data_IF_169560106066
#
_entry.id   IF_169560106066
#
_cell.length_a   1.000
_cell.length_b   1.000
_cell.length_c   1.000
_cell.angle_alpha   90.00
_cell.angle_beta   90.00
_cell.angle_gamma   90.00
#
_symmetry.space_group_name_H-M   'P 1'
#
loop_
_entity.id
_entity.type
_entity.pdbx_description
1 polymer ?
#
# COMPACT_ATOMS: atom_id res chain seq x y z
N UNK A 1 84.27 -4.33 66.45
CA UNK A 1 83.86 -5.05 65.10
C UNK A 1 82.21 -4.64 65.72
N UNK A 2 81.92 -3.66 65.44
CA UNK A 2 80.35 -2.94 65.24
C UNK A 2 79.93 -3.24 64.07
N UNK A 3 78.08 -3.68 64.08
CA UNK A 3 77.69 -4.17 62.80
C UNK A 3 77.12 -2.94 61.84
N UNK A 4 77.44 -2.43 60.71
CA UNK A 4 77.36 -1.36 59.48
C UNK A 4 75.47 -1.40 59.52
N UNK A 5 75.06 -0.14 60.13
CA UNK A 5 73.33 -0.07 59.46
C UNK A 5 72.94 -0.51 58.14
N UNK A 6 71.81 -1.20 58.17
CA UNK A 6 70.88 -1.77 57.04
C UNK A 6 70.44 -0.17 56.03
N UNK A 7 70.69 -0.30 54.70
CA UNK A 7 70.04 0.62 53.96
C UNK A 7 68.52 0.71 53.73
N UNK A 8 67.83 1.76 54.21
CA UNK A 8 66.31 1.62 53.96
C UNK A 8 65.78 1.98 52.65
N UNK A 9 65.51 0.62 51.86
CA UNK A 9 64.88 1.07 50.47
C UNK A 9 63.86 2.38 50.30
N UNK A 10 63.94 3.44 49.67
CA UNK A 10 63.52 4.32 48.89
C UNK A 10 61.77 3.90 48.33
N UNK A 11 60.72 3.98 49.14
CA UNK A 11 59.70 4.08 48.40
C UNK A 11 59.18 4.53 46.75
N UNK A 12 58.93 4.41 45.45
CA UNK A 12 58.88 4.89 44.63
C UNK A 12 57.69 5.51 44.97
N UNK A 13 57.98 7.24 44.27
CA UNK A 13 56.75 7.77 44.40
C UNK A 13 55.46 7.45 43.75
N UNK A 14 54.30 7.32 44.58
CA UNK A 14 53.18 7.07 44.04
C UNK A 14 52.74 7.61 42.42
N UNK A 15 52.55 7.11 41.78
CA UNK A 15 52.50 8.15 39.90
C UNK A 15 50.82 8.24 40.42
N UNK A 16 50.37 9.97 40.65
CA UNK A 16 49.34 10.38 41.11
C UNK A 16 48.38 9.95 39.41
N UNK A 17 47.59 9.30 39.37
CA UNK A 17 46.82 9.61 38.35
C UNK A 17 46.31 10.74 37.96
N UNK A 18 46.50 11.59 36.89
CA UNK A 18 46.40 13.13 37.28
C UNK A 18 44.75 13.63 37.45
N UNK A 19 44.65 14.06 38.08
CA UNK A 19 43.33 14.52 38.05
C UNK A 19 42.65 14.84 37.04
N UNK A 20 43.55 15.32 35.89
CA UNK A 20 42.72 15.77 34.50
C UNK A 20 41.54 14.52 34.44
N UNK A 21 41.94 13.26 34.75
CA UNK A 21 41.17 11.98 34.05
C UNK A 21 40.35 11.72 34.65
N UNK A 22 40.11 12.23 35.86
CA UNK A 22 38.68 12.21 37.05
C UNK A 22 37.51 13.69 36.08
N UNK A 23 37.79 14.67 35.84
CA UNK A 23 36.90 15.45 35.32
C UNK A 23 36.97 15.40 33.71
N UNK A 24 37.78 14.75 32.84
CA UNK A 24 37.43 14.57 31.55
C UNK A 24 36.46 13.53 30.89
N UNK A 25 36.32 12.29 32.22
CA UNK A 25 35.85 11.31 31.92
C UNK A 25 34.02 11.19 31.78
N UNK A 26 33.29 12.50 32.67
CA UNK A 26 32.41 12.80 32.29
C UNK A 26 31.79 13.69 31.35
N UNK A 27 32.83 14.72 30.48
CA UNK A 27 31.90 14.81 29.30
C UNK A 27 31.96 14.06 28.35
N UNK A 28 33.41 13.06 27.81
CA UNK A 28 33.50 12.07 27.23
C UNK A 28 31.98 10.63 27.27
N UNK A 29 32.03 10.72 28.32
CA UNK A 29 30.91 9.65 29.06
C UNK A 29 29.50 10.75 29.00
N UNK A 30 29.16 11.58 29.24
CA UNK A 30 28.17 12.77 28.18
C UNK A 30 27.88 12.16 26.51
N UNK A 31 28.99 12.91 26.18
CA UNK A 31 29.12 12.54 25.02
C UNK A 31 28.89 11.13 24.11
N UNK A 32 29.73 10.23 24.47
CA UNK A 32 29.02 9.20 24.61
C UNK A 32 27.52 8.81 24.33
N UNK A 33 27.34 9.08 25.66
CA UNK A 33 25.48 9.14 26.25
C UNK A 33 24.42 9.97 25.14
N UNK A 34 25.45 10.88 24.61
CA UNK A 34 24.44 11.54 23.67
C UNK A 34 24.33 11.16 22.28
N UNK A 35 25.98 10.67 22.06
CA UNK A 35 26.15 9.79 20.29
C UNK A 35 25.24 8.50 20.39
N UNK A 36 25.10 7.67 21.74
CA UNK A 36 24.21 6.63 21.56
C UNK A 36 22.88 7.11 21.59
N UNK A 37 22.27 7.93 22.29
CA UNK A 37 20.79 8.74 21.97
C UNK A 37 20.44 8.77 20.75
N UNK A 38 21.05 9.48 19.84
CA UNK A 38 21.05 9.80 18.62
C UNK A 38 21.32 8.36 17.52
N UNK A 39 22.28 7.61 17.85
CA UNK A 39 22.37 6.74 16.93
C UNK A 39 21.28 5.53 17.47
N UNK A 40 20.62 5.44 18.34
CA UNK A 40 19.18 4.04 19.14
C UNK A 40 17.91 4.45 18.77
N UNK A 41 18.09 6.40 18.20
CA UNK A 41 16.69 6.65 17.92
C UNK A 41 15.53 5.76 17.88
N UNK A 42 14.43 5.84 17.99
CA UNK A 42 13.05 5.10 16.99
C UNK A 42 13.39 5.49 15.64
N UNK A 43 12.77 4.33 15.07
CA UNK A 43 12.72 4.26 13.44
C UNK A 43 12.21 3.17 12.83
N UNK A 44 11.83 3.22 12.08
CA UNK A 44 10.24 2.76 10.90
C UNK A 44 11.57 1.06 10.75
N UNK A 45 11.21 0.05 11.42
CA UNK A 45 11.89 -1.31 10.52
C UNK A 45 11.36 -1.74 9.71
N UNK A 46 11.59 -2.22 8.26
CA UNK A 46 11.29 -2.36 7.10
C UNK A 46 11.15 -4.31 7.37
N UNK A 47 11.11 -4.93 8.69
CA UNK A 47 10.38 -5.96 8.65
C UNK A 47 9.50 -6.41 8.67
N UNK A 48 8.67 -6.88 8.05
CA UNK A 48 7.48 -7.34 7.34
C UNK A 48 6.86 -8.69 8.15
N UNK A 49 5.82 -9.11 8.51
CA UNK A 49 5.05 -10.67 8.88
C UNK A 49 5.40 -11.33 7.51
N UNK A 50 5.08 -12.95 7.53
CA UNK A 50 4.32 -13.52 6.69
C UNK A 50 2.58 -13.11 6.28
N UNK A 51 2.22 -13.30 5.23
CA UNK A 51 0.64 -12.84 5.04
C UNK A 51 0.38 -14.10 4.75
N UNK A 52 -0.44 -14.17 5.74
CA UNK A 52 -1.39 -15.54 6.17
C UNK A 52 -2.89 -15.45 5.76
N UNK A 53 -3.93 -15.84 4.91
CA UNK A 53 -4.82 -15.73 4.91
C UNK A 53 -5.88 -15.45 6.19
N UNK A 54 -6.70 -15.02 6.49
CA UNK A 54 -8.03 -15.35 7.19
C UNK A 54 -8.75 -15.97 7.43
N UNK A 55 -9.73 -16.80 8.04
CA UNK A 55 -10.30 -17.66 7.85
C UNK A 55 -11.66 -16.28 7.94
N UNK A 56 -12.69 -16.50 7.11
CA UNK A 56 -13.75 -15.67 6.27
C UNK A 56 -14.93 -17.08 6.25
N UNK A 57 -16.40 -16.53 6.80
CA UNK A 57 -17.19 -17.29 6.02
C UNK A 57 -17.41 -17.32 4.76
N UNK A 58 -17.52 -19.04 4.71
CA UNK A 58 -17.71 -19.62 3.02
C UNK A 58 -18.62 -19.53 2.52
N UNK A 59 -19.86 -19.00 2.86
CA UNK A 59 -21.09 -19.27 2.43
C UNK A 59 -21.12 -17.92 2.11
N UNK A 60 -21.23 -17.60 0.40
CA UNK A 60 -21.57 -15.86 0.39
C UNK A 60 -22.34 -14.92 0.75
N UNK A 61 -23.65 -15.55 1.42
CA UNK A 61 -24.78 -15.02 2.08
C UNK A 61 -24.23 -14.63 3.36
N UNK A 62 -24.18 -14.97 3.95
CA UNK A 62 -23.55 -15.26 5.22
C UNK A 62 -22.02 -14.15 5.57
N UNK A 63 -21.18 -14.33 4.49
CA UNK A 63 -19.99 -13.65 4.23
C UNK A 63 -20.52 -12.10 4.16
N UNK A 64 -21.65 -11.99 3.16
CA UNK A 64 -21.72 -10.37 2.97
C UNK A 64 -22.52 -9.95 4.24
N UNK A 65 -23.30 -10.62 5.18
CA UNK A 65 -23.93 -10.18 6.27
C UNK A 65 -23.22 -10.14 7.70
N UNK A 66 -21.85 -11.02 7.81
CA UNK A 66 -20.94 -11.01 8.28
C UNK A 66 -19.97 -9.47 7.99
N UNK A 67 -19.63 -9.33 7.14
CA UNK A 67 -19.42 -7.70 6.71
C UNK A 67 -20.39 -6.97 6.78
N UNK A 68 -21.39 -6.54 6.07
CA UNK A 68 -21.90 -5.91 6.97
C UNK A 68 -22.69 -5.22 8.56
N UNK A 69 -22.53 -6.23 8.96
CA UNK A 69 -23.11 -6.31 10.69
C UNK A 69 -21.17 -5.25 10.88
N UNK A 70 -20.11 -6.07 10.74
CA UNK A 70 -18.91 -5.12 10.80
C UNK A 70 -19.08 -3.56 10.47
N UNK A 71 -19.21 -3.59 9.10
CA UNK A 71 -19.37 -1.87 8.72
C UNK A 71 -20.24 -1.07 9.57
N UNK A 72 -21.67 -1.55 10.07
CA UNK A 72 -22.55 -0.92 10.68
C UNK A 72 -21.56 -0.93 11.84
N UNK A 73 -21.13 -1.60 12.95
CA UNK A 73 -20.54 -1.14 13.71
C UNK A 73 -19.10 -0.49 13.93
N UNK A 74 -18.47 0.03 12.69
CA UNK A 74 -17.85 1.12 12.48
C UNK A 74 -18.01 2.44 13.09
N UNK A 75 -17.74 3.02 14.00
CA UNK A 75 -18.41 4.06 14.35
C UNK A 75 -17.18 5.13 13.15
N UNK A 76 -17.82 6.24 13.40
CA UNK A 76 -17.12 7.60 12.57
C UNK A 76 -16.74 7.00 11.02
N UNK A 77 -17.87 6.18 10.10
CA UNK A 77 -17.65 5.73 8.77
C UNK A 77 -18.30 7.24 8.13
N UNK A 78 -17.22 7.43 6.85
CA UNK A 78 -17.58 8.34 5.79
C UNK A 78 -18.99 7.73 5.25
N UNK A 79 -19.78 8.63 4.57
CA UNK A 79 -20.75 8.11 3.56
C UNK A 79 -20.32 7.64 2.39
N UNK A 80 -20.20 6.41 2.44
CA UNK A 80 -20.63 5.76 1.01
C UNK A 80 -19.33 5.08 0.79
N UNK A 81 -18.17 4.69 2.19
CA UNK A 81 -17.41 4.19 2.70
C UNK A 81 -16.54 2.87 3.10
N UNK A 82 -17.95 2.32 3.16
CA UNK A 82 -18.01 0.90 3.67
C UNK A 82 -17.53 0.25 2.84
N UNK A 83 -16.81 -1.28 3.31
CA UNK A 83 -16.60 -2.07 2.70
C UNK A 83 -18.27 -2.72 1.79
N UNK A 84 -17.71 -3.23 0.88
CA UNK A 84 -19.01 -3.94 0.03
C UNK A 84 -18.62 -5.39 -1.20
N UNK A 85 -19.42 -6.43 -1.13
CA UNK A 85 -19.42 -6.51 -2.52
C UNK A 85 -20.50 -5.99 -2.99
N UNK A 86 -20.14 -6.33 -4.46
CA UNK A 86 -20.72 -5.95 -5.61
C UNK A 86 -20.96 -7.11 -6.38
N UNK A 87 -22.51 -7.72 -6.43
CA UNK A 87 -23.04 -8.64 -6.86
C UNK A 87 -23.36 -8.37 -8.63
N UNK A 88 -22.04 -9.37 -9.16
CA UNK A 88 -22.90 -9.23 -10.53
C UNK A 88 -24.09 -9.45 -11.16
N UNK A 89 -24.80 -10.45 -10.50
CA UNK A 89 -26.51 -10.75 -10.72
C UNK A 89 -26.85 -10.28 -8.99
N UNK A 90 -27.15 -9.21 -8.70
CA UNK A 90 -28.01 -9.27 -7.22
C UNK A 90 -29.67 -9.63 -7.50
N UNK A 91 -30.50 -10.30 -8.73
CA UNK A 91 -31.38 -10.87 -8.15
C UNK A 91 -31.10 -12.54 -7.47
N UNK A 92 -29.81 -13.03 -7.67
CA UNK A 92 -29.24 -14.56 -7.90
C UNK A 92 -27.57 -14.22 -7.13
N UNK A 93 -27.60 -13.51 -5.46
CA UNK A 93 -26.24 -13.09 -5.12
C UNK A 93 -25.62 -14.92 -5.15
N UNK A 94 -24.36 -14.99 -4.98
CA UNK A 94 -23.73 -16.28 -4.84
C UNK A 94 -22.22 -16.46 -5.56
N UNK A 95 -21.69 -17.50 -5.17
CA UNK A 95 -20.86 -17.65 -6.36
C UNK A 95 -20.59 -17.33 -7.23
N UNK A 96 -19.50 -17.25 -8.13
CA UNK A 96 -19.65 -17.28 -9.61
C UNK A 96 -18.13 -17.60 -10.04
N UNK A 97 -17.84 -17.69 -11.29
CA UNK A 97 -16.91 -17.96 -12.05
C UNK A 97 -15.49 -17.36 -11.96
N UNK A 98 -15.81 -15.66 -11.56
CA UNK A 98 -14.85 -15.38 -11.59
C UNK A 98 -15.45 -13.94 -10.21
N UNK A 99 -14.58 -13.32 -9.35
CA UNK A 99 -14.51 -12.38 -8.23
C UNK A 99 -13.25 -11.53 -9.21
N UNK A 100 -13.83 -9.96 -8.39
CA UNK A 100 -12.41 -9.00 -8.39
C UNK A 100 -12.48 -8.75 -7.13
N UNK A 101 -11.29 -7.63 -6.94
CA UNK A 101 -11.02 -7.38 -5.61
C UNK A 101 -10.38 -5.74 -5.97
N UNK A 102 -10.59 -4.84 -5.35
CA UNK A 102 -10.21 -3.62 -6.15
C UNK A 102 -9.26 -3.09 -4.39
N UNK A 103 -8.26 -3.12 -4.73
CA UNK A 103 -7.22 -2.39 -3.16
C UNK A 103 -6.99 -1.16 -3.14
N UNK A 104 -7.81 -0.06 -2.57
CA UNK A 104 -7.36 1.41 -2.98
C UNK A 104 -6.33 2.06 -2.53
N UNK A 105 -5.53 3.30 -2.90
CA UNK A 105 -4.80 3.71 -2.24
C UNK A 105 -4.52 4.33 -0.81
N UNK A 106 -3.57 4.92 0.31
CA UNK A 106 -3.58 5.59 0.78
C UNK A 106 -4.25 6.63 1.10
N UNK A 107 -4.81 6.83 2.34
CA UNK A 107 -5.66 7.96 2.26
C UNK A 107 -7.08 8.14 1.80
N UNK A 108 -7.04 7.49 0.82
CA UNK A 108 -8.76 7.11 -0.03
C UNK A 108 -9.37 6.22 0.34
N UNK A 109 -10.35 5.64 -0.39
CA UNK A 109 -11.47 4.76 -0.40
C UNK A 109 -11.76 3.81 -1.88
N UNK A 110 -12.86 3.24 -1.94
CA UNK A 110 -13.58 2.73 -2.99
C UNK A 110 -14.12 3.51 -4.28
N UNK A 111 -14.08 5.01 -4.14
CA UNK A 111 -14.01 6.22 -5.07
C UNK A 111 -13.05 6.02 -5.89
N UNK A 112 -12.03 6.00 -5.33
CA UNK A 112 -10.77 6.12 -6.09
C UNK A 112 -10.63 5.11 -7.51
N UNK A 113 -11.02 4.26 -7.36
CA UNK A 113 -11.31 3.53 -8.88
C UNK A 113 -12.96 3.19 -9.52
N UNK A 114 -13.26 4.29 -8.87
CA UNK A 114 -15.24 4.21 -9.19
C UNK A 114 -14.90 4.96 -10.76
N UNK A 115 -15.56 5.07 -11.99
CA UNK A 115 -16.68 3.84 -11.81
C UNK A 115 -15.44 2.42 -12.41
N UNK A 116 -14.28 2.67 -13.32
CA UNK A 116 -13.82 1.81 -13.61
C UNK A 116 -13.75 -0.18 -12.91
N UNK A 117 -13.31 0.17 -11.53
CA UNK A 117 -13.10 -1.14 -10.89
C UNK A 117 -14.57 -2.27 -11.28
N UNK A 118 -15.86 -1.15 -11.14
CA UNK A 118 -17.17 -1.49 -11.53
C UNK A 118 -17.81 -1.96 -12.74
N UNK A 119 -17.11 -1.51 -13.25
CA UNK A 119 -17.36 -1.43 -15.08
C UNK A 119 -16.49 -2.74 -15.71
N UNK A 120 -15.02 -2.75 -14.98
CA UNK A 120 -14.64 -4.02 -15.49
C UNK A 120 -15.09 -5.11 -14.58
N UNK A 121 -15.43 -5.48 -13.64
CA UNK A 121 -16.03 -6.47 -12.74
C UNK A 121 -17.88 -6.78 -13.50
N UNK A 122 -18.19 -5.48 -14.23
CA UNK A 122 -19.66 -6.07 -14.88
C UNK A 122 -19.25 -6.51 -16.45
N UNK A 123 -18.15 -6.06 -16.98
CA UNK A 123 -17.35 -6.13 -18.25
C UNK A 123 -17.22 -8.37 -18.27
N UNK A 124 -17.10 -8.83 -17.07
CA UNK A 124 -16.87 -10.07 -17.34
C UNK A 124 -17.69 -10.47 -16.19
N UNK A 125 -18.75 -10.48 -15.63
CA UNK A 125 -19.95 -11.07 -15.01
C UNK A 125 -19.10 -11.08 -13.80
N UNK A 126 -18.16 -10.45 -12.92
CA UNK A 126 -17.47 -11.16 -11.93
C UNK A 126 -18.00 -10.25 -10.72
N UNK A 127 -18.79 -11.21 -9.77
CA UNK A 127 -18.40 -10.13 -8.47
C UNK A 127 -17.27 -9.40 -7.77
N UNK A 128 -17.64 -8.42 -6.97
CA UNK A 128 -16.44 -7.19 -7.13
C UNK A 128 -16.38 -7.40 -5.31
N UNK A 129 -15.21 -7.13 -5.09
CA UNK A 129 -14.88 -7.03 -3.48
C UNK A 129 -14.42 -5.67 -3.29
N UNK A 130 -14.97 -4.93 -2.36
CA UNK A 130 -14.54 -3.17 -2.26
C UNK A 130 -14.01 -3.47 -1.13
N UNK A 131 -12.67 -3.94 -0.21
CA UNK A 131 -12.54 -3.53 1.09
C UNK A 131 -12.43 -2.37 1.48
N UNK A 132 -12.92 -2.18 2.78
CA UNK A 132 -12.35 -0.35 3.53
C UNK A 132 -11.03 -1.15 4.22
N UNK A 133 -9.98 -0.28 3.67
CA UNK A 133 -8.59 -1.10 4.29
C UNK A 133 -8.52 -0.21 5.53
N UNK A 134 -8.17 -0.99 6.66
CA UNK A 134 -7.72 -0.85 8.06
C UNK A 134 -7.28 0.97 8.27
N UNK A 135 -8.16 1.62 9.05
CA UNK A 135 -7.51 2.89 9.50
C UNK A 135 -8.12 4.04 8.21
N UNK A 136 -9.32 3.30 6.92
CA UNK A 136 -9.34 4.01 6.17
C UNK A 136 -10.88 4.25 5.63
N UNK A 137 -11.40 5.20 4.75
CA UNK A 137 -12.92 5.50 4.83
C UNK A 137 -13.64 5.97 6.24
N UNK A 138 -12.74 6.78 7.08
CA UNK A 138 -12.75 7.06 8.75
C UNK A 138 -13.41 8.86 8.72
N UNK A 139 -14.39 9.58 9.29
CA UNK A 139 -14.20 10.66 9.33
C UNK A 139 -13.16 11.35 10.56
N UNK A 140 -12.36 10.74 11.69
CA UNK A 140 -11.65 11.15 12.56
C UNK A 140 -10.54 11.64 12.00
N UNK A 141 -9.91 12.98 11.94
CA UNK A 141 -8.56 13.95 11.16
C UNK A 141 -7.22 12.32 11.82
N UNK A 142 -7.21 11.43 13.06
CA UNK A 142 -6.28 10.93 13.01
C UNK A 142 -6.34 9.28 13.17
N UNK A 143 -7.27 9.17 12.61
CA UNK A 143 -7.57 7.69 11.97
C UNK A 143 -6.78 6.53 11.70
N UNK A 144 -6.14 6.87 11.17
CA UNK A 144 -4.83 6.29 11.11
C UNK A 144 -3.73 5.87 12.33
N UNK A 145 -4.24 6.49 13.41
CA UNK A 145 -3.51 6.01 14.48
C UNK A 145 -3.14 4.64 15.16
N UNK A 146 -2.15 4.42 15.18
CA UNK A 146 -1.24 3.02 15.89
C UNK A 146 -1.79 2.27 14.26
N UNK A 147 -2.20 2.18 12.90
CA UNK A 147 -1.43 1.55 11.99
C UNK A 147 -0.33 1.27 11.53
N UNK A 148 0.06 -0.02 11.36
CA UNK A 148 1.37 -0.35 11.11
C UNK A 148 1.53 -1.32 9.41
N UNK A 149 2.20 -1.60 8.68
CA UNK A 149 2.46 -2.44 7.64
C UNK A 149 1.96 -3.74 7.69
N UNK A 150 2.05 -4.37 9.13
CA UNK A 150 1.19 -5.73 9.65
C UNK A 150 0.06 -5.50 9.47
N UNK A 151 -0.82 -4.48 9.91
CA UNK A 151 -2.42 -4.67 9.70
C UNK A 151 -2.70 -3.82 8.28
N UNK A 152 -2.21 -3.14 7.62
CA UNK A 152 -2.31 -3.15 6.22
C UNK A 152 -2.09 -4.20 5.30
N UNK A 153 -1.41 -5.13 5.44
CA UNK A 153 -1.11 -6.06 4.83
C UNK A 153 -2.17 -7.36 5.21
N UNK A 154 -2.80 -7.59 6.07
CA UNK A 154 -3.63 -8.44 6.75
C UNK A 154 -4.91 -8.01 6.07
N UNK A 155 -4.88 -6.78 6.30
CA UNK A 155 -6.36 -6.00 4.93
C UNK A 155 -6.26 -6.53 4.12
N UNK A 156 -5.42 -6.27 3.31
CA UNK A 156 -5.62 -6.96 1.78
C UNK A 156 -5.45 -8.54 1.91
N UNK A 157 -4.62 -9.24 3.05
CA UNK A 157 -4.83 -10.80 3.22
C UNK A 157 -6.36 -11.28 2.99
N UNK A 158 -7.59 -10.69 3.87
CA UNK A 158 -8.68 -10.81 4.01
C UNK A 158 -9.23 -10.41 3.58
N UNK A 159 -8.77 -9.30 2.02
CA UNK A 159 -9.94 -9.13 0.95
C UNK A 159 -9.77 -10.48 0.44
N UNK A 160 -8.34 -10.79 -0.04
CA UNK A 160 -7.82 -11.68 -0.92
C UNK A 160 -9.11 -13.01 -0.36
N UNK A 161 -8.82 -13.43 0.91
CA UNK A 161 -9.66 -14.35 1.42
C UNK A 161 -11.44 -14.01 0.88
N UNK A 162 -12.18 -13.04 1.06
CA UNK A 162 -13.23 -12.95 0.68
C UNK A 162 -13.59 -12.71 -1.35
N UNK A 163 -12.40 -12.45 -1.50
CA UNK A 163 -12.59 -12.78 -3.16
C UNK A 163 -12.76 -14.25 -3.72
N UNK A 164 -12.05 -14.74 -2.71
CA UNK A 164 -12.45 -16.28 -3.29
C UNK A 164 -13.34 -17.14 -2.50
N UNK A 165 -13.75 -16.62 -1.79
CA UNK A 165 -15.60 -16.86 -1.73
C UNK A 165 -16.35 -16.77 -2.92
N UNK A 166 -16.37 -15.19 -3.61
CA UNK A 166 -16.87 -14.59 -4.16
C UNK A 166 -16.79 -15.34 -5.53
N UNK A 167 -15.68 -15.69 -5.89
CA UNK A 167 -15.27 -16.36 -7.21
C UNK A 167 -14.47 -18.07 -7.25
N UNK A 168 -14.73 -18.24 -8.86
CA UNK A 168 -13.76 -19.46 -8.44
C UNK A 168 -12.06 -18.93 -9.45
N UNK A 169 -12.48 -17.93 -9.94
CA UNK A 169 -10.84 -17.06 -10.20
C UNK A 169 -10.87 -15.33 -9.67
N UNK A 170 -9.83 -15.60 -9.27
CA UNK A 170 -9.67 -14.01 -8.60
C UNK A 170 -8.88 -13.13 -9.52
N UNK A 171 -9.41 -12.10 -9.72
CA UNK A 171 -8.64 -10.90 -9.83
C UNK A 171 -8.22 -9.60 -8.80
N UNK A 172 -6.99 -9.62 -8.50
CA UNK A 172 -6.37 -8.85 -7.57
C UNK A 172 -6.33 -7.20 -8.26
N UNK A 173 -6.74 -6.22 -8.01
CA UNK A 173 -6.92 -4.71 -9.21
C UNK A 173 -6.16 -4.23 -7.32
N UNK A 174 -5.18 -3.41 -7.66
CA UNK A 174 -4.74 -2.38 -6.52
C UNK A 174 -4.08 -0.83 -7.83
N UNK A 175 -4.49 -0.14 -6.89
CA UNK A 175 -3.72 1.67 -6.96
C UNK A 175 -2.96 2.08 -6.21
N UNK A 176 -1.65 2.19 -6.17
CA UNK A 176 -0.66 3.25 -5.27
C UNK A 176 -0.46 1.95 -4.30
N UNK A 177 -0.63 2.72 -2.79
CA UNK A 177 -0.36 1.78 -1.62
C UNK A 177 -1.22 0.73 -1.85
N UNK A 178 -2.81 0.23 -2.43
CA UNK A 178 -3.30 -1.06 -2.90
C UNK A 178 -2.49 -1.75 -3.23
N UNK A 179 -2.37 -1.09 -4.92
CA UNK A 179 -0.98 -1.74 -5.73
C UNK A 179 0.58 -2.41 -4.89
N UNK A 180 1.07 -1.89 -4.22
CA UNK A 180 1.89 -2.82 -2.74
C UNK A 180 1.48 -3.55 -2.45
N UNK A 181 -0.11 -3.07 -1.64
CA UNK A 181 -0.62 -4.14 -1.07
C UNK A 181 -0.76 -5.63 -1.76
N UNK A 182 -1.07 -5.28 -2.86
CA UNK A 182 -1.52 -6.01 -4.14
C UNK A 182 -0.26 -7.11 -4.68
N UNK A 183 0.91 -6.37 -4.59
CA UNK A 183 1.92 -6.94 -5.06
C UNK A 183 2.67 -7.86 -4.17
N UNK A 184 2.82 -7.69 -2.74
CA UNK A 184 3.18 -8.60 -1.74
C UNK A 184 1.97 -9.39 -1.34
N UNK A 185 0.75 -9.15 -1.64
CA UNK A 185 -0.38 -10.61 -0.90
C UNK A 185 -0.33 -11.66 -2.14
N UNK A 186 -0.12 -11.29 -3.36
CA UNK A 186 0.08 -11.57 -4.85
C UNK A 186 1.59 -12.97 -4.54
N UNK A 187 2.36 -12.13 -4.11
CA UNK A 187 3.59 -12.89 -3.88
C UNK A 187 3.49 -13.90 -3.13
N UNK A 188 2.91 -13.73 -2.27
CA UNK A 188 2.40 -15.02 -0.54
C UNK A 188 1.34 -15.96 -1.27
N UNK A 189 0.56 -15.48 -2.43
CA UNK A 189 -0.43 -16.32 -2.28
C UNK A 189 -0.67 -16.72 -3.73
N UNK A 190 0.65 -16.78 -4.85
CA UNK A 190 0.23 -16.76 -6.47
C UNK A 190 -0.61 -17.42 -7.15
N UNK A 191 -0.88 -19.01 -6.33
CA UNK A 191 -1.82 -19.76 -7.10
C UNK A 191 -2.81 -19.30 -6.81
N UNK A 192 -3.82 -18.74 -5.97
CA UNK A 192 -4.83 -17.68 -5.96
C UNK A 192 -5.74 -16.84 -6.52
N UNK A 193 -4.48 -16.32 -7.88
CA UNK A 193 -4.80 -15.33 -8.25
C UNK A 193 -4.91 -15.84 -9.55
N UNK A 194 -5.85 -14.92 -10.54
CA UNK A 194 -5.94 -15.75 -11.65
C UNK A 194 -4.96 -14.03 -12.62
N UNK A 195 -4.72 -13.07 -12.29
CA UNK A 195 -4.54 -12.08 -12.89
C UNK A 195 -4.46 -10.86 -11.68
N UNK A 196 -2.79 -10.17 -11.75
CA UNK A 196 -3.21 -9.13 -11.34
C UNK A 196 -2.87 -7.43 -12.13
N UNK A 197 -3.83 -6.47 -12.09
CA UNK A 197 -3.92 -5.50 -12.12
C UNK A 197 -3.08 -4.20 -10.89
N UNK A 198 -1.70 -3.64 -11.80
CA UNK A 198 -1.62 -2.46 -10.99
C UNK A 198 -1.72 -1.14 -11.63
N UNK A 199 -2.47 -0.08 -10.83
CA UNK A 199 -2.36 0.85 -11.11
C UNK A 199 -1.56 2.20 -10.46
N UNK A 200 -1.09 2.69 -10.74
CA UNK A 200 0.60 3.50 -10.37
C UNK A 200 1.09 2.60 -8.82
N UNK A 201 0.81 1.49 -9.07
CA UNK A 201 1.61 1.17 -7.47
C UNK A 201 2.66 1.66 -6.54
N UNK A 202 2.79 1.55 -5.57
CA UNK A 202 3.74 2.30 -4.64
C UNK A 202 4.74 1.60 -4.29
N UNK A 203 5.07 1.18 -5.69
CA UNK A 203 6.75 0.39 -5.10
C UNK A 203 8.24 1.60 -4.59
N UNK A 204 8.23 2.58 -4.97
CA UNK A 204 8.82 3.72 -4.33
C UNK A 204 7.83 4.97 -4.94
N UNK A 205 8.21 5.36 -3.81
CA UNK A 205 7.87 7.42 -3.65
C UNK A 205 8.46 8.26 -4.52
N UNK A 206 7.84 8.87 -4.89
CA UNK A 206 8.34 10.11 -5.95
C UNK A 206 9.71 11.24 -4.98
N UNK A 207 10.89 10.53 -5.11
CA UNK A 207 11.95 11.47 -4.72
C UNK A 207 12.12 11.02 -3.14
N UNK A 208 12.19 9.65 -3.00
CA UNK A 208 12.72 9.05 -1.87
C UNK A 208 12.11 9.71 -0.70
N UNK A 209 10.77 10.65 -0.40
CA UNK A 209 10.45 11.50 0.75
C UNK A 209 10.03 11.01 1.82
N UNK A 210 10.35 9.31 2.28
CA UNK A 210 9.87 8.71 3.10
C UNK A 210 11.03 7.55 3.73
N UNK A 211 12.40 7.80 2.99
CA UNK A 211 13.37 7.48 3.16
C UNK A 211 13.68 8.21 4.97
N UNK A 212 13.73 9.05 5.30
CA UNK A 212 14.27 9.71 7.07
C UNK A 212 13.64 9.11 7.94
N UNK A 213 12.32 8.25 7.38
CA UNK A 213 11.70 7.45 8.49
C UNK A 213 12.38 6.36 8.94
N UNK A 214 13.08 5.76 7.97
CA UNK A 214 14.60 4.82 8.31
C UNK A 214 14.91 5.10 9.43
N UNK A 215 15.69 6.40 9.43
CA UNK A 215 16.54 6.76 10.14
C UNK A 215 16.29 6.76 12.00
N UNK A 216 17.30 6.97 13.10
CA UNK A 216 16.90 7.37 14.05
C UNK A 216 16.55 8.57 14.01
N UNK A 217 15.33 8.97 15.17
CA UNK A 217 14.72 10.30 15.02
C UNK A 217 14.30 10.60 13.54
N UNK A 218 14.34 10.13 12.49
CA UNK A 218 14.20 10.83 11.32
C UNK A 218 12.18 10.77 10.98
N UNK A 219 11.64 10.23 11.46
CA UNK A 219 10.48 10.36 11.67
C UNK A 219 9.73 11.83 12.29
N UNK A 220 10.49 11.88 13.84
CA UNK A 220 10.15 12.71 14.58
C UNK A 220 10.66 14.41 13.78
N UNK A 221 11.86 14.11 13.07
CA UNK A 221 12.29 15.56 12.54
C UNK A 221 11.56 15.57 11.25
N UNK A 222 11.09 14.93 10.32
CA UNK A 222 10.13 15.21 9.44
C UNK A 222 9.22 15.82 10.04
N UNK A 223 8.27 15.02 10.88
CA UNK A 223 7.26 15.63 11.23
C UNK A 223 7.26 17.04 12.07
N UNK A 224 8.42 17.80 12.89
CA UNK A 224 9.05 18.91 12.83
C UNK A 224 9.31 20.10 12.31
N UNK A 225 9.56 19.28 10.77
CA UNK A 225 10.16 20.12 10.20
C UNK A 225 9.16 20.72 9.11
N UNK A 226 8.14 19.79 8.93
CA UNK A 226 6.67 19.85 8.00
C UNK A 226 5.55 19.82 8.67
N UNK A 227 5.14 19.90 9.80
CA UNK A 227 3.79 19.84 10.45
C UNK A 227 4.28 20.60 12.16
N UNK A 228 5.33 21.39 12.81
CA UNK A 228 5.50 21.26 13.95
C UNK A 228 5.42 20.52 14.78
N UNK A 229 6.00 19.37 14.47
CA UNK A 229 5.56 18.32 15.28
C UNK A 229 4.34 17.44 15.77
N UNK A 230 3.42 18.26 15.36
CA UNK A 230 1.77 17.83 14.93
C UNK A 230 2.08 16.46 14.28
N UNK A 231 1.67 15.39 14.66
CA UNK A 231 1.60 13.97 13.95
C UNK A 231 0.21 14.04 13.26
N UNK A 232 -0.51 14.84 13.01
CA UNK A 232 -1.86 14.45 12.56
C UNK A 232 -1.12 15.60 11.05
N UNK A 233 -0.82 15.33 10.09
CA UNK A 233 -1.04 16.15 8.90
C UNK A 233 -2.39 16.47 7.51
N UNK A 234 -2.51 17.76 8.02
CA UNK A 234 -3.99 18.40 7.17
C UNK A 234 -3.66 18.88 6.13
N UNK A 235 -4.41 18.58 5.25
CA UNK A 235 -4.59 18.51 3.54
C UNK A 235 -6.25 18.85 2.99
N UNK A 236 -6.68 19.62 3.11
CA UNK A 236 -7.92 20.12 2.15
C UNK A 236 -7.83 19.09 0.94
N UNK A 237 -9.37 18.28 1.28
CA UNK A 237 -9.35 17.44 0.17
C UNK A 237 -11.21 17.76 0.16
N UNK A 238 -11.40 18.37 -1.78
CA UNK A 238 -12.84 18.26 -1.83
C UNK A 238 -13.27 16.66 -2.45
N UNK A 239 -13.38 15.59 -1.53
CA UNK A 239 -14.10 14.60 -1.39
C UNK A 239 -14.19 13.75 -0.97
N UNK A 240 -15.69 13.47 -0.66
CA UNK A 240 -16.30 12.76 0.15
C UNK A 240 -15.09 10.95 0.61
N UNK A 241 -14.36 10.89 -0.69
CA UNK A 241 -13.22 9.33 -0.34
C UNK A 241 -11.64 9.48 -0.21
N UNK A 242 -11.61 10.85 -0.34
CA UNK A 242 -10.10 10.62 0.70
C UNK A 242 -10.26 11.25 1.94
N UNK A 243 -9.55 10.93 3.08
CA UNK A 243 -8.93 11.75 3.88
C UNK A 243 -8.55 13.12 4.03
N UNK A 244 -8.90 13.72 4.58
CA UNK A 244 -8.48 15.34 4.48
C UNK A 244 -7.36 16.03 6.17
N UNK A 245 -7.18 14.01 6.54
CA UNK A 245 -5.89 14.41 7.48
C UNK A 245 -5.29 12.73 7.66
N UNK A 246 -4.13 12.89 8.06
CA UNK A 246 -3.64 11.79 8.42
C UNK A 246 -2.25 11.68 9.23
N UNK A 247 -2.59 10.77 10.53
CA UNK A 247 -1.94 10.43 10.98
C UNK A 247 -0.07 9.94 11.01
N UNK A 248 0.74 10.62 11.36
CA UNK A 248 2.16 10.04 10.84
C UNK A 248 2.61 8.37 10.71
N UNK A 249 1.68 7.42 11.59
CA UNK A 249 1.76 6.42 11.80
C UNK A 249 1.41 6.22 10.33
N UNK A 250 0.70 6.20 9.52
CA UNK A 250 0.20 5.62 8.28
C UNK A 250 1.28 6.09 7.08
N UNK A 251 2.36 6.87 7.29
CA UNK A 251 3.47 7.50 6.44
C UNK A 251 4.62 6.04 7.24
N UNK A 252 4.64 6.02 8.84
CA UNK A 252 5.63 4.79 9.13
C UNK A 252 5.08 3.33 8.11
N UNK A 253 3.92 3.54 8.15
CA UNK A 253 3.62 2.20 6.92
C UNK A 253 3.68 1.94 5.98
N UNK A 254 3.81 2.81 5.25
CA UNK A 254 4.05 3.35 3.88
C UNK A 254 6.00 2.83 3.95
N UNK A 255 6.52 3.40 5.03
CA UNK A 255 8.22 3.36 4.35
C UNK A 255 8.19 1.87 4.76
N UNK A 256 7.62 1.48 5.38
CA UNK A 256 8.01 -0.43 5.35
C UNK A 256 7.35 -1.19 4.75
N UNK A 257 6.22 -1.14 4.15
CA UNK A 257 5.56 -1.48 2.80
C UNK A 257 6.48 -1.55 1.89
N UNK A 258 7.44 -0.38 1.83
CA UNK A 258 7.95 0.28 0.59
C UNK A 258 9.56 -0.48 0.65
N UNK A 259 10.37 -0.33 1.88
CA UNK A 259 11.39 -0.75 2.10
C UNK A 259 11.69 -2.51 2.17
N UNK A 260 10.62 -3.04 2.74
CA UNK A 260 10.11 -4.01 3.28
C UNK A 260 9.70 -5.40 2.96
N UNK A 261 8.73 -4.69 1.55
CA UNK A 261 8.20 -5.68 0.73
C UNK A 261 8.70 -5.57 -1.04
N UNK A 262 8.75 -4.11 -1.02
CA UNK A 262 9.42 -4.25 -3.13
C UNK A 262 10.58 -4.82 -3.04
N UNK A 263 10.88 -5.79 -2.84
CA UNK A 263 12.21 -6.74 -2.99
C UNK A 263 11.92 -6.94 -4.26
N UNK A 264 13.16 -7.33 -4.87
CA UNK A 264 13.19 -8.35 -6.28
C UNK A 264 12.77 -9.84 -6.08
N UNK A 265 13.45 -10.44 -4.77
CA UNK A 265 12.43 -12.01 -3.96
C UNK A 265 10.98 -12.09 -3.90
N UNK A 266 10.72 -10.83 -3.70
CA UNK A 266 9.09 -10.63 -3.90
C UNK A 266 8.50 -10.56 -4.86
N UNK A 267 8.88 -9.82 -5.73
CA UNK A 267 8.58 -10.08 -7.33
C UNK A 267 8.81 -11.08 -8.24
N UNK A 268 9.93 -11.57 -8.06
CA UNK A 268 10.21 -12.80 -8.71
C UNK A 268 8.89 -14.39 -8.45
N UNK A 269 8.23 -14.18 -6.83
CA UNK A 269 7.27 -15.06 -6.98
C UNK A 269 5.94 -15.25 -7.54
N UNK A 270 6.03 -13.89 -7.74
CA UNK A 270 4.73 -13.34 -8.92
C UNK A 270 4.62 -14.02 -10.42
N UNK A 271 4.29 -15.03 -10.69
CA UNK A 271 3.91 -15.70 -12.15
C UNK A 271 2.84 -15.38 -12.55
N UNK A 272 1.89 -14.84 -12.28
CA UNK A 272 0.29 -14.83 -13.12
C UNK A 272 0.55 -13.33 -14.15
N UNK A 273 -0.22 -13.43 -14.73
CA UNK A 273 -0.56 -11.96 -15.60
C UNK A 273 -0.74 -10.64 -15.07
N UNK A 274 0.23 -9.79 -15.32
CA UNK A 274 -0.01 -8.85 -14.90
C UNK A 274 -0.06 -7.20 -15.63
N UNK A 275 -0.57 -6.80 -15.30
CA UNK A 275 -1.15 -5.21 -16.00
C UNK A 275 -0.37 -3.96 -15.20
N UNK A 276 0.53 -3.23 -15.80
CA UNK A 276 1.07 -2.12 -14.79
C UNK A 276 0.20 -0.88 -15.94
N UNK A 277 -0.30 -0.46 -15.11
CA UNK A 277 -0.61 1.58 -15.94
C UNK A 277 -0.02 2.33 -14.80
N UNK A 278 0.46 3.54 -15.56
CA UNK A 278 1.50 4.63 -14.64
C UNK A 278 1.29 5.77 -15.91
N UNK A 279 1.27 7.03 -14.74
CA UNK A 279 1.35 8.30 -15.66
C UNK A 279 2.61 8.87 -15.95
N UNK A 280 3.42 8.88 -17.59
CA UNK A 280 4.12 9.55 -18.20
C UNK A 280 4.37 10.18 -19.19
N UNK A 281 4.35 11.35 -19.39
CA UNK A 281 4.53 12.24 -20.22
C UNK A 281 5.47 12.19 -20.83
N UNK A 282 6.43 13.09 -20.00
CA UNK A 282 7.95 13.23 -19.86
C UNK A 282 8.53 13.01 -18.17
N UNK A 283 9.91 13.49 -18.37
CA UNK A 283 11.05 13.54 -17.34
C UNK A 283 10.02 14.33 -16.23
N UNK A 284 9.38 15.77 -16.61
CA UNK A 284 9.27 16.50 -16.02
C UNK A 284 7.30 16.54 -15.35
N UNK A 285 6.59 15.79 -16.68
CA UNK A 285 5.42 15.76 -16.32
C UNK A 285 4.89 14.32 -15.98
N UNK A 286 5.21 13.84 -15.10
CA UNK A 286 4.78 12.34 -15.06
C UNK A 286 4.05 12.12 -13.63
N UNK A 287 3.65 11.23 -12.60
CA UNK A 287 3.88 10.82 -11.79
C UNK A 287 4.24 11.63 -10.55
N UNK A 288 4.05 12.76 -9.92
CA UNK A 288 4.74 13.14 -8.56
C UNK A 288 4.36 12.36 -7.36
N UNK A 289 3.90 11.51 -7.28
CA UNK A 289 3.73 10.59 -6.07
C UNK A 289 4.16 9.83 -6.20
N UNK A 290 4.46 8.67 -7.08
CA UNK A 290 5.57 7.40 -7.05
C UNK A 290 6.50 7.18 -8.19
N UNK A 291 7.27 7.03 -7.84
CA UNK A 291 8.58 7.13 -9.11
C UNK A 291 8.08 5.81 -9.80
N UNK A 292 8.24 6.59 -11.38
CA UNK A 292 7.67 5.93 -12.45
C UNK A 292 8.90 4.73 -12.65
N UNK A 293 10.30 5.26 -12.55
CA UNK A 293 11.50 4.32 -13.07
C UNK A 293 11.52 2.97 -11.88
N UNK A 294 11.01 3.69 -10.75
CA UNK A 294 10.35 2.15 -10.04
C UNK A 294 9.67 1.40 -10.24
N UNK A 295 8.34 1.67 -10.66
CA UNK A 295 7.43 1.07 -11.28
C UNK A 295 8.12 -0.14 -12.32
N UNK A 296 8.70 0.64 -13.08
CA UNK A 296 9.13 0.02 -14.53
C UNK A 296 10.01 -0.69 -13.97
N UNK A 297 11.00 -1.00 -13.24
CA UNK A 297 12.22 -1.40 -13.21
C UNK A 297 11.59 -2.53 -12.00
N UNK A 298 10.75 -2.77 -11.18
CA UNK A 298 9.83 -3.33 -10.57
C UNK A 298 9.13 -4.49 -11.55
N UNK A 299 8.70 -3.95 -12.89
CA UNK A 299 7.85 -4.80 -13.53
C UNK A 299 8.91 -5.53 -14.65
N UNK A 300 10.43 -5.17 -14.93
CA UNK A 300 10.96 -6.06 -15.55
C UNK A 300 11.86 -7.24 -14.40
N UNK A 301 11.60 -7.28 -13.28
CA UNK A 301 11.87 -7.87 -12.11
C UNK A 301 10.53 -9.36 -11.84
N UNK A 302 9.48 -9.05 -12.37
CA UNK A 302 8.46 -10.15 -12.22
C UNK A 302 8.97 -11.37 -12.63
N UNK A 303 8.76 -13.00 -11.83
CA UNK A 303 8.48 -13.85 -12.10
C UNK A 303 7.54 -14.39 -13.24
N UNK A 304 6.46 -13.67 -13.66
CA UNK A 304 5.47 -13.64 -15.11
C UNK A 304 6.08 -13.36 -16.24
N UNK A 305 5.75 -14.68 -16.96
CA UNK A 305 6.18 -14.66 -18.09
C UNK A 305 6.15 -13.66 -19.09
N UNK A 306 7.26 -12.69 -20.00
CA UNK A 306 7.02 -11.22 -20.67
C UNK A 306 5.53 -11.44 -21.35
N UNK A 307 5.52 -12.63 -22.02
CA UNK A 307 4.02 -12.97 -22.83
C UNK A 307 3.31 -12.33 -22.03
N UNK A 308 3.07 -12.19 -20.80
CA UNK A 308 1.93 -12.35 -19.78
C UNK A 308 2.27 -10.95 -19.31
N UNK A 309 3.07 -10.50 -19.51
CA UNK A 309 3.12 -8.86 -18.70
C UNK A 309 2.31 -7.82 -19.96
N UNK A 310 1.92 -7.05 -19.39
CA UNK A 310 1.54 -5.65 -20.29
C UNK A 310 1.68 -4.15 -19.21
N UNK A 311 2.45 -3.69 -19.85
CA UNK A 311 2.88 -2.55 -19.32
C UNK A 311 2.15 -1.19 -20.36
N UNK A 312 1.43 -0.12 -19.50
CA UNK A 312 0.55 0.88 -20.67
C UNK A 312 1.25 2.52 -19.50
N UNK A 313 1.51 3.16 -20.73
CA UNK A 313 1.51 4.81 -19.82
C UNK A 313 0.78 5.33 -20.68
N UNK A 314 -0.41 5.64 -19.89
CA UNK A 314 -1.08 6.63 -19.71
C UNK A 314 -0.79 8.53 -20.12
N UNK A 315 -0.02 8.79 -20.41
CA UNK A 315 0.02 10.43 -20.66
C UNK A 315 -0.84 11.68 -20.25
N UNK A 316 -2.05 10.93 -20.67
CA UNK A 316 -3.23 11.63 -20.66
C UNK A 316 -4.00 11.51 -19.25
N UNK A 317 -3.39 10.81 -18.69
CA UNK A 317 -3.82 10.90 -17.22
C UNK A 317 -4.22 12.26 -16.02
N UNK A 318 -2.68 12.72 -16.10
CA UNK A 318 -2.39 14.28 -15.69
C UNK A 318 -2.08 13.97 -13.89
N UNK A 319 -2.46 12.91 -13.46
CA UNK A 319 -2.63 12.54 -12.19
C UNK A 319 -1.79 10.89 -11.84
N UNK A 320 -1.73 10.84 -10.09
CA UNK A 320 -1.33 9.50 -9.63
C UNK A 320 -2.68 8.60 -10.10
N UNK A 321 -3.88 9.65 -10.14
CA UNK A 321 -4.64 7.93 -9.49
C UNK A 321 -5.16 7.74 -10.89
N UNK A 322 -5.42 6.80 -12.06
CA UNK A 322 -5.84 6.75 -13.18
C UNK A 322 -7.19 6.37 -13.52
N UNK A 323 -7.59 5.59 -12.39
CA UNK A 323 -9.30 5.37 -13.14
C UNK A 323 -10.31 5.65 -12.40
N UNK A 324 -10.24 7.02 -11.96
CA UNK A 324 -11.34 8.10 -11.58
C UNK A 324 -11.14 9.08 -12.11
N UNK A 325 -12.84 9.89 -12.38
CA UNK A 325 -12.67 10.95 -13.05
C UNK A 325 -12.70 11.77 -12.01
N UNK A 326 -12.70 11.84 -10.96
CA UNK A 326 -12.34 12.50 -10.13
C UNK A 326 -10.73 13.25 -10.09
N UNK A 327 -9.96 13.07 -10.34
CA UNK A 327 -8.81 12.84 -10.65
C UNK A 327 -8.00 13.17 -11.84
N UNK A 328 -8.36 12.44 -13.03
CA UNK A 328 -7.86 11.75 -14.08
C UNK A 328 -8.64 12.20 -15.38
N UNK A 329 -8.30 11.97 -16.50
CA UNK A 329 -8.37 12.28 -17.65
C UNK A 329 -8.12 11.08 -18.67
N UNK A 330 -7.64 10.11 -18.54
CA UNK A 330 -7.22 9.07 -19.17
C UNK A 330 -8.42 7.78 -18.64
N UNK A 331 -9.70 7.57 -17.79
CA UNK A 331 -10.10 7.07 -16.98
C UNK A 331 -10.92 5.82 -18.72
N UNK A 332 -11.33 6.33 -19.78
CA UNK A 332 -11.52 5.63 -20.74
C UNK A 332 -10.42 4.54 -21.20
N UNK A 333 -9.35 5.15 -21.46
CA UNK A 333 -8.56 5.05 -21.95
C UNK A 333 -7.66 3.81 -21.21
N UNK A 334 -7.37 4.02 -19.45
CA UNK A 334 -7.19 3.27 -18.43
C UNK A 334 -8.33 1.77 -18.47
N UNK A 335 -9.54 1.76 -18.55
CA UNK A 335 -10.51 0.84 -18.78
C UNK A 335 -10.38 0.05 -19.95
N UNK A 336 -10.31 0.92 -21.25
CA UNK A 336 -10.38 -0.28 -22.20
C UNK A 336 -8.76 -1.18 -22.00
N UNK A 337 -7.78 -0.09 -22.02
CA UNK A 337 -6.41 -1.32 -21.81
C UNK A 337 -7.19 -2.21 -20.70
N UNK A 338 -7.09 -2.21 -19.59
CA UNK A 338 -7.10 -2.86 -18.47
C UNK A 338 -7.91 -4.21 -18.94
N UNK A 339 -9.12 -3.97 -19.33
CA UNK A 339 -10.39 -5.03 -19.82
C UNK A 339 -9.52 -5.57 -21.37
N UNK A 340 -9.12 -5.30 -22.02
CA UNK A 340 -8.51 -6.00 -23.19
C UNK A 340 -7.56 -6.94 -22.82
N UNK A 341 -6.66 -6.44 -21.86
CA UNK A 341 -5.85 -6.95 -21.10
C UNK A 341 -5.86 -8.33 -20.72
N UNK A 342 -7.16 -7.96 -19.56
CA UNK A 342 -8.03 -9.12 -18.80
C UNK A 342 -8.47 -10.28 -20.06
N UNK A 343 -9.56 -9.47 -21.14
CA UNK A 343 -9.90 -10.29 -22.08
C UNK A 343 -8.91 -11.89 -22.67
N UNK A 344 -7.59 -10.89 -22.60
CA UNK A 344 -6.30 -11.33 -23.25
C UNK A 344 -5.31 -12.32 -22.96
N UNK A 345 -5.01 -11.51 -22.17
CA UNK A 345 -3.47 -12.34 -21.03
C UNK A 345 -3.82 -12.62 -19.95
N UNK A 346 -5.12 -12.00 -19.36
CA UNK A 346 -5.41 -12.48 -17.95
C UNK A 346 -6.51 -14.02 -17.86
N UNK A 347 -6.96 -13.83 -19.21
CA UNK A 347 -7.26 -15.24 -19.40
C UNK A 347 -9.09 -15.14 -19.30
N UNK A 348 -9.56 -13.74 -19.09
CA UNK A 348 -11.14 -14.12 -18.77
C UNK A 348 -12.02 -13.89 -19.64
N UNK A 349 -12.94 -14.35 -20.01
CA UNK A 349 -14.28 -14.67 -20.72
C UNK A 349 -15.38 -13.57 -20.70
N UNK A 350 -15.66 -12.42 -21.49
CA UNK A 350 -16.56 -11.78 -21.48
C UNK A 350 -18.09 -12.89 -21.69
N UNK A 351 -18.86 -12.28 -20.86
CA UNK A 351 -20.39 -12.96 -21.38
C UNK A 351 -20.66 -12.54 -22.84
N UNK A 352 -21.58 -13.25 -23.56
CA UNK A 352 -21.99 -12.90 -24.76
C UNK A 352 -22.58 -11.70 -25.19
N UNK A 353 -23.51 -11.33 -24.20
CA UNK A 353 -24.10 -10.30 -24.09
C UNK A 353 -23.94 -8.77 -23.50
N UNK A 354 -22.45 -8.70 -23.53
CA UNK A 354 -21.31 -7.92 -22.63
C UNK A 354 -20.85 -7.06 -24.21
N UNK A 355 -20.45 -6.02 -24.31
CA UNK A 355 -20.34 -5.38 -25.43
C UNK A 355 -19.01 -5.47 -25.08
N UNK A 356 -17.91 -5.76 -26.24
CA UNK A 356 -16.54 -5.43 -26.56
C UNK A 356 -15.83 -4.18 -25.27
N UNK A 357 -14.86 -4.61 -25.19
CA UNK A 357 -13.78 -3.90 -24.21
C UNK A 357 -13.80 -2.50 -25.26
N UNK A 358 -14.24 -1.65 -26.27
CA UNK A 358 -14.26 -0.62 -26.77
C UNK A 358 -15.54 -0.03 -26.39
N UNK A 359 -16.49 -0.84 -26.95
CA UNK A 359 -17.89 -0.19 -26.52
C UNK A 359 -18.42 -0.24 -24.96
N UNK A 360 -17.67 -1.72 -24.23
CA UNK A 360 -18.46 -1.33 -23.20
C UNK A 360 -18.56 -0.20 -22.50
N UNK A 361 -17.50 0.97 -22.54
CA UNK A 361 -17.48 2.45 -21.40
C UNK A 361 -18.18 3.00 -22.05
N UNK A 362 -18.94 3.08 -23.22
CA UNK A 362 -19.82 4.01 -23.49
C UNK A 362 -20.76 3.47 -23.51
N UNK A 363 -21.68 2.11 -23.27
CA UNK A 363 -22.91 1.78 -22.93
C UNK A 363 -23.04 1.76 -21.35
N UNK A 364 -22.23 1.17 -20.59
CA UNK A 364 -22.05 1.95 -19.17
C UNK A 364 -22.57 3.15 -19.04
N UNK A 365 -21.56 4.30 -19.71
CA UNK A 365 -21.98 5.65 -19.61
C UNK A 365 -23.66 6.14 -19.70
N UNK A 366 -23.67 5.29 -20.41
CA UNK A 366 -24.89 5.22 -21.35
C UNK A 366 -26.26 5.07 -20.14
N UNK A 367 -25.64 3.89 -19.68
CA UNK A 367 -27.14 3.30 -18.47
C UNK A 367 -26.59 4.00 -17.27
N UNK A 368 -25.49 4.89 -17.01
CA UNK A 368 -25.24 5.72 -15.42
C UNK A 368 -26.09 7.12 -15.99
N UNK A 369 -26.14 7.84 -17.16
CA UNK A 369 -27.40 8.61 -17.37
C UNK A 369 -28.46 8.34 -17.29
N UNK A 370 -28.99 7.00 -17.64
CA UNK A 370 -29.89 7.15 -17.48
C UNK A 370 -30.76 6.29 -16.02
N UNK A 371 -29.56 6.14 -15.18
CA UNK A 371 -30.04 6.11 -13.73
C UNK A 371 -29.86 6.70 -12.93
N UNK A 372 -29.56 8.39 -13.15
CA UNK A 372 -29.81 9.67 -12.62
C UNK A 372 -30.65 10.52 -13.15
#
# INVERSE_FOLDING_TARGET
MSPAPVSAAATPPRAGRSRVWRYARWPLLLLLVLLAVLALGPRVSPALPQIALPAVPQDPLALQAWLDARERATAGLRADNQARIVWADPAHPGRRDCAMVYLHGFTASQGEGAPTHRRLARSFGCNLYLPRLPGHGLVAADALRGIDAPRLLGGAAEALAVARVLGRRVVVIGNSMGGALALQTVAAHPQQVQALVLWSPLVREHGEQLQPMLWPWGAQLLLWSRNGGDPVMRYPVDSGYWADATHVDGYRALAALTRGGMLPATYARIHVPVFLGYYYRDAQHQDATVSVAAMQAMFAQLGTPPALRQAVDFADAGNHVLASPIRSRAVPAVFAATCRFLAGKGGLSQPANVPDCAAAWDADAREDAAAR
#
